data_IF_445300912710
#
_entry.id   IF_445300912710
#
_cell.length_a   1.000
_cell.length_b   1.000
_cell.length_c   1.000
_cell.angle_alpha   90.00
_cell.angle_beta   90.00
_cell.angle_gamma   90.00
#
_symmetry.space_group_name_H-M   'P 1'
#
loop_
_entity.id
_entity.type
_entity.pdbx_description
1 polymer ?
#
# COMPACT_ATOMS: atom_id res chain seq x y z
N UNK A 1 -14.95 21.68 -16.99
CA UNK A 1 -14.22 20.49 -17.76
C UNK A 1 -13.29 19.96 -16.26
N UNK A 2 -13.56 18.93 -16.41
CA UNK A 2 -12.57 18.24 -14.48
C UNK A 2 -11.38 17.53 -15.28
N UNK A 3 -10.14 18.01 -14.65
CA UNK A 3 -8.51 17.26 -15.18
C UNK A 3 -8.23 16.60 -13.63
N UNK A 4 -8.14 15.69 -13.92
CA UNK A 4 -7.75 14.26 -13.11
C UNK A 4 -6.10 13.82 -13.59
N UNK A 5 -5.82 13.96 -12.24
CA UNK A 5 -4.51 13.35 -12.30
C UNK A 5 -4.58 12.15 -11.78
N UNK A 6 -3.36 11.07 -12.16
CA UNK A 6 -3.32 9.80 -11.87
C UNK A 6 -1.80 9.66 -11.92
N UNK A 7 -1.08 9.21 -10.79
CA UNK A 7 -0.11 8.68 -10.21
C UNK A 7 0.45 7.83 -10.43
N UNK A 8 1.55 6.96 -11.26
CA UNK A 8 2.17 5.66 -11.59
C UNK A 8 1.89 5.09 -12.85
N UNK A 9 2.04 4.01 -12.88
CA UNK A 9 2.92 3.49 -14.57
C UNK A 9 2.27 2.59 -14.72
N UNK A 10 2.13 1.28 -13.32
CA UNK A 10 1.20 -0.20 -13.74
C UNK A 10 0.28 -0.12 -14.02
N UNK A 11 -0.14 -1.23 -14.04
CA UNK A 11 -1.73 -1.96 -14.70
C UNK A 11 -2.68 -1.34 -14.06
N UNK A 12 -2.69 -1.37 -12.93
CA UNK A 12 -3.49 -1.03 -12.08
C UNK A 12 -4.15 0.49 -12.35
N UNK A 13 -3.11 1.36 -12.98
CA UNK A 13 -3.13 2.57 -13.23
C UNK A 13 -3.42 3.01 -14.46
N UNK A 14 -3.14 1.82 -15.10
CA UNK A 14 -3.54 1.94 -16.74
C UNK A 14 -5.55 1.58 -16.89
N UNK A 15 -5.68 1.06 -15.86
CA UNK A 15 -7.01 0.22 -16.05
C UNK A 15 -7.90 1.35 -15.23
N UNK A 16 -6.98 1.94 -14.17
CA UNK A 16 -7.84 3.39 -13.77
C UNK A 16 -8.41 4.52 -14.78
N UNK A 17 -7.15 4.72 -15.85
CA UNK A 17 -7.17 5.87 -16.39
C UNK A 17 -7.86 5.75 -17.81
N UNK A 18 -8.16 3.83 -18.26
CA UNK A 18 -9.13 3.77 -19.16
C UNK A 18 -10.62 3.72 -18.82
N UNK A 19 -10.83 3.04 -17.52
CA UNK A 19 -12.24 3.47 -17.16
C UNK A 19 -12.77 5.21 -16.80
N UNK A 20 -11.17 5.93 -16.42
CA UNK A 20 -12.09 7.36 -16.59
C UNK A 20 -12.13 8.08 -18.14
N UNK A 21 -11.49 7.38 -18.60
CA UNK A 21 -11.67 7.88 -20.07
C UNK A 21 -12.78 7.66 -20.79
N UNK A 22 -13.55 6.15 -20.23
CA UNK A 22 -15.12 6.17 -20.49
C UNK A 22 -16.07 6.52 -20.05
N UNK A 23 -15.44 7.56 -18.92
CA UNK A 23 -16.51 8.28 -17.92
C UNK A 23 -17.10 9.11 -19.46
N UNK A 24 -18.67 9.35 -19.10
CA UNK A 24 -19.56 10.52 -19.35
C UNK A 24 -19.52 11.84 -19.30
N UNK A 25 -18.56 11.82 -17.95
CA UNK A 25 -18.57 13.58 -17.73
C UNK A 25 -17.00 14.12 -18.09
N UNK A 26 -17.22 15.13 -18.79
CA UNK A 26 -16.16 15.76 -19.54
C UNK A 26 -14.89 15.93 -18.47
N UNK A 27 -13.53 15.40 -18.99
CA UNK A 27 -12.29 15.16 -18.35
C UNK A 27 -11.38 15.01 -19.43
N UNK A 28 -10.31 15.80 -18.60
CA UNK A 28 -9.00 15.96 -18.83
C UNK A 28 -8.03 14.89 -18.42
N UNK A 29 -7.28 13.76 -18.22
CA UNK A 29 -6.20 13.34 -17.71
C UNK A 29 -4.69 13.32 -17.65
N UNK A 30 -4.31 13.64 -16.93
CA UNK A 30 -2.98 14.04 -16.79
C UNK A 30 -2.12 12.73 -16.11
N UNK A 31 -0.84 11.93 -16.33
CA UNK A 31 -0.31 11.17 -15.81
C UNK A 31 0.94 11.56 -15.17
N UNK A 32 1.30 11.53 -14.03
CA UNK A 32 2.65 11.42 -13.21
C UNK A 32 2.91 10.10 -13.12
N UNK A 33 4.19 9.15 -13.86
CA UNK A 33 4.21 7.96 -13.83
C UNK A 33 6.36 8.03 -13.54
N UNK A 34 6.71 6.95 -13.07
CA UNK A 34 7.99 6.86 -13.16
C UNK A 34 8.51 5.80 -13.92
N UNK A 35 7.58 5.04 -14.99
CA UNK A 35 7.95 4.74 -15.88
C UNK A 35 7.07 4.54 -17.32
N UNK A 36 7.71 4.69 -18.69
CA UNK A 36 7.14 4.72 -19.47
C UNK A 36 5.48 3.02 -19.82
N UNK A 37 4.46 3.76 -20.19
CA UNK A 37 3.41 2.82 -20.40
C UNK A 37 2.85 3.27 -21.54
N UNK A 38 2.94 2.66 -22.79
CA UNK A 38 2.25 3.00 -24.03
C UNK A 38 0.87 2.60 -24.32
N UNK A 39 0.17 1.98 -22.85
CA UNK A 39 -1.26 1.94 -22.95
C UNK A 39 -2.03 3.55 -22.18
N UNK A 40 -1.13 4.39 -21.64
CA UNK A 40 -1.98 5.45 -21.08
C UNK A 40 -1.21 6.88 -22.51
N UNK A 41 -0.28 6.76 -23.21
CA UNK A 41 0.12 7.83 -24.18
C UNK A 41 -0.93 7.90 -24.40
N UNK A 42 -1.87 7.32 -25.70
CA UNK A 42 -3.27 7.44 -26.40
C UNK A 42 -4.91 8.31 -25.96
N UNK A 43 -4.29 8.09 -24.11
CA UNK A 43 -5.66 8.35 -23.63
C UNK A 43 -5.47 9.72 -22.20
N UNK A 44 -4.44 9.86 -22.11
CA UNK A 44 -3.94 10.95 -20.96
C UNK A 44 -3.67 12.26 -22.19
N UNK A 45 -3.63 13.41 -21.56
CA UNK A 45 -3.59 14.68 -22.10
C UNK A 45 -2.35 14.92 -22.44
N UNK A 46 -1.60 14.72 -21.04
CA UNK A 46 -0.26 15.00 -20.65
C UNK A 46 0.62 13.66 -20.16
N UNK A 47 1.61 13.52 -20.05
CA UNK A 47 2.36 12.11 -19.28
C UNK A 47 3.67 12.73 -18.96
N UNK A 48 3.97 12.95 -17.76
CA UNK A 48 5.66 13.43 -17.52
C UNK A 48 5.96 12.03 -16.62
N UNK A 49 7.25 11.46 -17.03
CA UNK A 49 8.30 10.70 -16.71
C UNK A 49 8.83 11.09 -15.49
N UNK A 50 8.90 11.07 -13.97
CA UNK A 50 9.78 11.43 -13.12
C UNK A 50 9.31 10.89 -11.63
N UNK A 51 9.98 11.59 -10.80
CA UNK A 51 9.90 11.02 -9.69
C UNK A 51 8.56 10.82 -8.56
N UNK A 52 7.65 9.88 -8.40
CA UNK A 52 6.10 10.05 -8.32
C UNK A 52 5.93 10.30 -7.03
N UNK A 53 7.21 9.92 -6.09
CA UNK A 53 7.41 9.64 -4.64
C UNK A 53 7.85 11.23 -4.15
N UNK A 54 8.37 12.38 -4.76
CA UNK A 54 8.45 13.54 -4.70
C UNK A 54 7.29 14.42 -4.01
N UNK A 55 6.63 14.92 -2.82
CA UNK A 55 5.55 15.65 -2.87
C UNK A 55 5.82 17.21 -3.56
N UNK A 56 6.85 17.89 -3.54
CA UNK A 56 6.54 19.03 -4.25
C UNK A 56 7.24 19.16 -5.31
N UNK A 57 7.36 17.72 -6.13
CA UNK A 57 7.51 17.34 -7.29
C UNK A 57 6.17 17.69 -8.27
N UNK A 58 4.91 16.56 -7.68
CA UNK A 58 4.14 16.12 -7.25
C UNK A 58 3.11 17.26 -7.39
N UNK A 59 2.81 18.08 -6.22
CA UNK A 59 2.44 19.30 -6.03
C UNK A 59 2.87 20.72 -7.11
N UNK A 60 3.85 20.79 -7.30
CA UNK A 60 4.18 21.68 -8.05
C UNK A 60 3.43 21.15 -9.84
N UNK A 61 3.44 20.08 -10.27
CA UNK A 61 2.38 19.04 -11.38
C UNK A 61 1.22 19.64 -11.39
N UNK A 62 0.76 18.96 -10.36
CA UNK A 62 -0.56 19.56 -10.14
C UNK A 62 -1.26 20.92 -10.35
N UNK A 63 -0.43 21.95 -9.73
CA UNK A 63 -0.63 23.40 -9.96
C UNK A 63 -0.25 23.80 -11.26
N UNK A 64 0.56 22.87 -12.17
CA UNK A 64 0.40 23.86 -13.67
C UNK A 64 -0.18 23.24 -14.24
N UNK A 65 -0.90 22.05 -14.16
CA UNK A 65 -1.84 21.70 -14.92
C UNK A 65 -3.48 22.12 -14.02
N UNK A 66 -3.82 22.86 -13.09
CA UNK A 66 -5.13 23.22 -12.49
C UNK A 66 -5.72 21.98 -11.92
N UNK A 67 -4.80 20.86 -11.53
CA UNK A 67 -5.78 19.68 -11.14
C UNK A 67 -6.89 19.89 -10.30
N UNK A 68 -7.89 19.35 -10.66
CA UNK A 68 -8.79 19.39 -9.71
C UNK A 68 -9.11 18.50 -8.78
N UNK A 69 -8.84 17.17 -8.90
CA UNK A 69 -8.67 15.90 -8.47
C UNK A 69 -7.14 14.52 -8.62
N UNK A 70 -7.14 14.04 -7.60
CA UNK A 70 -5.72 13.33 -8.18
C UNK A 70 -6.18 11.95 -7.60
N UNK A 71 -5.60 11.05 -8.21
CA UNK A 71 -5.56 9.04 -7.71
C UNK A 71 -4.44 8.83 -7.53
N UNK A 72 -4.26 8.33 -6.28
CA UNK A 72 -2.85 7.64 -6.42
C UNK A 72 -2.90 6.03 -6.36
N UNK A 73 -2.09 5.48 -7.35
CA UNK A 73 -2.18 3.82 -7.18
C UNK A 73 -1.18 2.91 -6.39
N UNK A 74 0.20 3.57 -6.25
CA UNK A 74 0.84 2.90 -5.37
C UNK A 74 1.20 3.39 -4.41
N UNK A 75 1.21 2.63 -3.21
CA UNK A 75 1.58 2.86 -2.00
C UNK A 75 2.97 3.75 -1.73
N UNK A 76 3.91 3.74 -1.92
CA UNK A 76 5.40 4.56 -2.05
C UNK A 76 4.99 5.62 -1.82
N UNK A 77 3.71 6.63 -2.87
CA UNK A 77 3.45 8.18 -3.22
C UNK A 77 3.06 8.71 -1.62
N UNK A 78 1.84 7.24 -1.22
CA UNK A 78 1.19 7.62 0.02
C UNK A 78 2.01 7.81 1.31
N UNK A 79 3.27 6.73 1.16
CA UNK A 79 4.13 6.57 2.31
C UNK A 79 4.98 7.85 2.57
N UNK A 80 5.45 8.63 0.94
CA UNK A 80 6.07 9.82 1.53
C UNK A 80 5.08 10.92 1.32
N UNK A 81 4.04 10.99 1.82
CA UNK A 81 3.04 12.48 1.75
C UNK A 81 2.82 13.08 0.73
N UNK A 82 2.70 12.30 -0.86
CA UNK A 82 2.20 13.57 -2.26
C UNK A 82 0.75 13.62 -1.70
N UNK A 83 -0.18 12.50 -0.78
CA UNK A 83 -1.54 13.17 -0.86
C UNK A 83 -1.21 14.17 0.00
N UNK A 84 -0.74 14.44 1.05
CA UNK A 84 -0.94 15.51 2.19
C UNK A 84 -0.42 16.61 0.67
N UNK A 85 0.57 16.72 0.59
CA UNK A 85 1.13 17.86 -0.22
C UNK A 85 0.03 18.30 -1.54
N UNK A 86 -1.01 17.46 -1.63
CA UNK A 86 -1.80 17.80 -2.93
C UNK A 86 -3.26 18.04 -1.99
N UNK A 87 -3.06 17.74 -1.07
CA UNK A 87 -4.44 17.95 0.30
C UNK A 87 -3.97 19.90 0.69
N UNK A 88 -2.65 19.89 0.70
CA UNK A 88 -2.17 21.63 0.88
C UNK A 88 -2.76 22.53 -0.25
N UNK A 89 -2.74 21.98 -1.30
CA UNK A 89 -2.96 23.46 -2.06
C UNK A 89 -4.41 22.79 -2.85
N UNK A 90 -5.40 22.29 -2.15
CA UNK A 90 -6.56 22.04 -2.19
C UNK A 90 -7.26 21.03 -3.30
N UNK A 91 -6.04 20.35 -3.61
CA UNK A 91 -6.69 18.86 -4.39
C UNK A 91 -6.92 17.35 -3.87
N UNK A 92 -8.43 17.74 -4.29
CA UNK A 92 -8.71 16.07 -3.61
C UNK A 92 -7.88 14.74 -3.76
N UNK A 93 -7.66 14.11 -3.10
CA UNK A 93 -6.83 12.75 -3.40
C UNK A 93 -7.43 11.19 -3.09
N UNK A 94 -7.91 10.45 -4.29
CA UNK A 94 -8.08 9.20 -3.87
C UNK A 94 -6.64 8.40 -3.67
N UNK A 95 -6.76 7.82 -2.11
CA UNK A 95 -5.67 7.37 -1.69
C UNK A 95 -5.58 8.46 0.04
N UNK A 96 -5.08 7.72 0.63
CA UNK A 96 -5.22 8.35 2.19
C UNK A 96 -3.70 9.46 2.43
N UNK A 97 -4.47 10.20 3.41
CA UNK A 97 -3.14 10.85 3.57
C UNK A 97 -1.84 10.18 4.79
N UNK A 98 -0.60 10.74 4.73
CA UNK A 98 0.43 9.75 5.29
C UNK A 98 0.26 9.03 6.55
N UNK A 99 -0.50 9.82 7.55
CA UNK A 99 -0.74 8.87 8.74
C UNK A 99 -1.48 7.69 8.38
N UNK A 100 -2.55 7.97 7.81
CA UNK A 100 -3.55 6.75 7.45
C UNK A 100 -3.43 5.60 6.23
N UNK A 101 -1.84 5.67 5.67
CA UNK A 101 -1.15 5.41 4.66
C UNK A 101 -0.51 4.22 5.38
N UNK A 102 0.11 4.37 6.81
CA UNK A 102 0.16 3.55 8.00
C UNK A 102 -0.41 2.34 7.90
N UNK A 103 -1.97 1.98 8.14
CA UNK A 103 -2.76 0.85 7.53
C UNK A 103 -2.04 -0.12 6.64
N UNK A 104 -1.28 0.39 5.73
CA UNK A 104 -0.88 0.08 4.41
C UNK A 104 0.68 -0.57 4.84
N UNK A 105 1.18 0.35 5.31
CA UNK A 105 2.64 0.94 5.21
C UNK A 105 3.36 0.53 6.66
N UNK A 106 2.46 0.03 7.40
CA UNK A 106 3.08 -0.46 8.79
C UNK A 106 2.00 -1.79 9.27
N UNK A 107 2.82 -3.07 9.20
CA UNK A 107 1.73 -4.50 9.95
C UNK A 107 1.16 -4.32 11.34
N UNK A 108 2.74 -3.71 11.85
CA UNK A 108 2.49 -3.48 12.99
C UNK A 108 1.15 -2.40 14.13
N UNK A 109 1.15 -1.64 13.05
CA UNK A 109 0.76 -0.50 13.24
C UNK A 109 -0.93 -0.99 13.07
N UNK A 110 -1.21 -1.67 11.97
CA UNK A 110 -2.56 -2.56 11.71
C UNK A 110 -2.91 -3.19 12.51
N UNK A 111 -1.95 -4.16 13.06
CA UNK A 111 -2.46 -5.04 14.15
C UNK A 111 -2.87 -4.47 15.17
N UNK A 112 -2.10 -3.85 15.87
CA UNK A 112 -2.19 -3.06 16.55
C UNK A 112 -3.67 -2.17 16.75
N UNK A 113 -3.66 -1.27 15.19
CA UNK A 113 -5.34 -0.61 15.00
C UNK A 113 -6.35 -2.05 15.33
N UNK A 114 -6.34 -2.89 14.95
CA UNK A 114 -7.26 -4.15 14.84
C UNK A 114 -7.35 -4.43 16.53
N UNK A 115 -6.44 -4.70 16.83
CA UNK A 115 -6.51 -4.84 18.65
C UNK A 115 -7.18 -3.88 19.22
N UNK A 116 -6.82 -2.64 19.08
CA UNK A 116 -7.19 -1.58 19.98
C UNK A 116 -9.00 -1.61 19.66
N UNK A 117 -9.35 -1.26 18.25
CA UNK A 117 -10.43 -1.36 18.00
C UNK A 117 -11.87 -2.48 18.37
N UNK A 118 -11.17 -3.31 18.55
CA UNK A 118 -11.43 -5.18 18.85
C UNK A 118 -12.05 -5.40 17.45
N UNK A 119 -11.68 -4.59 16.43
CA UNK A 119 -11.78 -5.44 15.20
C UNK A 119 -11.70 -6.98 15.04
N UNK A 120 -12.47 -7.89 14.60
CA UNK A 120 -12.44 -9.33 14.57
C UNK A 120 -11.48 -9.95 13.55
N UNK A 121 -10.97 -10.76 13.19
CA UNK A 121 -9.94 -11.39 12.25
C UNK A 121 -8.31 -11.21 12.34
N UNK A 122 -7.98 -10.81 13.66
CA UNK A 122 -6.38 -10.67 13.95
C UNK A 122 -6.40 -11.65 13.90
N UNK A 123 -5.34 -11.79 13.20
CA UNK A 123 -4.40 -13.23 13.93
C UNK A 123 -3.91 -12.66 15.30
N UNK A 124 -3.60 -14.05 15.83
CA UNK A 124 -2.16 -13.96 17.09
C UNK A 124 -0.86 -13.64 16.84
N UNK A 125 -0.19 -12.04 16.91
CA UNK A 125 0.69 -11.37 16.55
C UNK A 125 1.77 -11.61 17.89
N UNK A 126 3.16 -11.16 17.02
CA UNK A 126 3.87 -9.97 18.11
C UNK A 126 4.20 -9.06 17.76
N UNK A 127 5.13 -8.26 17.63
CA UNK A 127 5.80 -7.06 17.16
C UNK A 127 7.69 -7.54 17.75
N UNK A 128 8.80 -7.21 17.33
CA UNK A 128 9.79 -7.53 17.47
C UNK A 128 10.71 -6.19 16.93
N UNK A 129 11.45 -5.54 17.81
CA UNK A 129 13.05 -4.53 17.22
C UNK A 129 14.05 -5.26 17.82
N UNK A 130 14.03 -6.38 18.35
CA UNK A 130 15.11 -7.31 18.35
C UNK A 130 14.66 -8.36 18.72
N UNK A 131 15.76 -9.59 19.14
CA UNK A 131 15.39 -11.32 19.52
C UNK A 131 15.09 -11.44 20.56
N UNK A 132 14.27 -10.84 21.60
CA UNK A 132 14.28 -11.03 22.65
C UNK A 132 12.23 -11.53 22.72
N UNK A 133 12.35 -12.75 23.24
CA UNK A 133 10.90 -13.43 23.25
C UNK A 133 10.51 -14.02 21.80
N UNK A 134 11.75 -14.00 20.94
CA UNK A 134 11.31 -14.41 19.51
C UNK A 134 11.11 -16.30 19.20
N UNK A 135 12.17 -16.70 20.54
CA UNK A 135 12.15 -18.49 20.45
C UNK A 135 10.66 -18.60 21.13
N UNK A 136 10.57 -17.95 22.36
CA UNK A 136 8.89 -18.40 22.91
C UNK A 136 7.71 -18.06 22.12
N UNK A 137 8.02 -16.76 21.30
CA UNK A 137 7.00 -16.83 20.35
C UNK A 137 6.46 -17.52 19.05
N UNK A 138 7.33 -18.21 18.58
CA UNK A 138 7.44 -19.38 17.61
C UNK A 138 7.15 -20.70 18.00
N UNK A 139 7.48 -20.93 19.43
CA UNK A 139 6.83 -22.14 19.77
C UNK A 139 5.71 -22.00 20.51
N UNK A 140 5.30 -20.93 20.75
CA UNK A 140 3.74 -20.51 20.83
C UNK A 140 2.82 -20.83 19.91
N UNK A 141 3.21 -20.71 18.56
CA UNK A 141 2.73 -20.52 17.53
C UNK A 141 2.49 -21.70 16.86
N UNK A 142 3.47 -22.58 17.13
CA UNK A 142 3.71 -24.11 16.75
C UNK A 142 4.37 -24.05 15.43
N UNK A 143 3.66 -24.96 14.33
CA UNK A 143 4.45 -24.88 12.71
C UNK A 143 3.70 -23.53 11.96
N UNK A 144 2.20 -22.98 12.71
CA UNK A 144 2.07 -22.48 11.66
C UNK A 144 2.14 -20.64 12.18
N UNK A 145 3.07 -20.36 11.30
CA UNK A 145 3.49 -18.87 11.46
C UNK A 145 3.84 -18.32 10.26
N UNK A 146 4.09 -17.23 10.25
CA UNK A 146 4.52 -16.12 9.21
C UNK A 146 5.44 -14.90 9.60
N UNK A 147 6.43 -14.90 9.10
CA UNK A 147 7.65 -13.59 9.61
C UNK A 147 7.17 -12.39 8.54
N UNK A 148 6.60 -11.48 8.88
CA UNK A 148 7.01 -9.89 7.97
C UNK A 148 8.05 -8.94 7.96
N UNK A 149 8.46 -8.52 7.45
CA UNK A 149 9.14 -7.10 7.74
C UNK A 149 8.45 -6.12 8.10
N UNK A 150 8.49 -5.47 8.47
CA UNK A 150 7.46 -4.14 9.48
C UNK A 150 7.62 -3.31 8.16
N UNK A 151 7.42 -2.60 6.84
CA UNK A 151 7.32 -1.85 6.16
C UNK A 151 7.39 -2.21 4.88
N UNK A 152 7.37 -1.25 3.91
CA UNK A 152 6.91 -1.95 2.37
C UNK A 152 8.51 -2.07 1.82
N UNK A 153 7.96 -3.41 1.58
CA UNK A 153 8.94 -4.32 0.88
C UNK A 153 8.64 -5.46 -0.11
N UNK A 154 7.64 -4.22 -1.18
CA UNK A 154 7.49 -4.94 -2.48
C UNK A 154 6.87 -6.46 -2.58
N UNK A 155 6.46 -6.74 -1.19
CA UNK A 155 5.70 -8.59 -1.39
C UNK A 155 7.02 -9.69 -1.04
N UNK A 156 8.51 -8.87 -0.83
CA UNK A 156 9.55 -9.77 -0.66
C UNK A 156 9.94 -9.98 0.79
N UNK A 157 9.28 -8.65 1.59
CA UNK A 157 9.42 -9.29 3.11
C UNK A 157 8.73 -10.10 4.12
N UNK A 158 7.79 -11.12 2.91
CA UNK A 158 7.13 -12.13 4.37
C UNK A 158 7.50 -13.60 3.68
N UNK A 159 7.60 -13.96 4.69
CA UNK A 159 8.03 -15.64 4.69
C UNK A 159 6.86 -16.68 5.58
N UNK A 160 6.79 -17.52 5.12
CA UNK A 160 5.53 -18.32 5.72
C UNK A 160 5.97 -19.63 5.80
N UNK A 161 5.76 -20.21 6.98
CA UNK A 161 6.16 -21.56 7.63
C UNK A 161 5.41 -22.52 6.72
N UNK A 162 6.57 -23.42 6.40
CA UNK A 162 6.11 -24.34 5.55
C UNK A 162 6.50 -24.51 3.84
N UNK A 163 6.29 -22.90 3.36
CA UNK A 163 6.79 -22.47 2.12
C UNK A 163 7.90 -22.53 1.98
N UNK A 164 8.35 -21.26 2.71
CA UNK A 164 9.46 -20.92 2.94
C UNK A 164 10.49 -20.68 4.04
N UNK A 165 10.24 -21.11 5.03
CA UNK A 165 10.85 -21.78 6.80
C UNK A 165 10.15 -22.73 6.87
N UNK A 166 11.37 -23.63 7.24
CA UNK A 166 10.87 -25.35 7.07
C UNK A 166 11.17 -25.51 8.64
N UNK A 167 11.25 -24.80 9.34
CA UNK A 167 12.19 -25.19 10.85
C UNK A 167 11.95 -23.74 11.50
N UNK A 168 11.69 -23.71 13.16
CA UNK A 168 12.09 -22.52 13.79
C UNK A 168 13.38 -21.81 13.53
N UNK A 169 14.33 -22.69 13.51
CA UNK A 169 16.06 -22.22 12.80
C UNK A 169 16.27 -21.22 11.75
N UNK A 170 15.85 -22.12 10.89
CA UNK A 170 15.33 -21.09 9.79
C UNK A 170 14.31 -19.01 10.23
N UNK A 171 13.45 -19.85 10.46
CA UNK A 171 13.14 -18.47 11.15
C UNK A 171 13.27 -17.25 12.15
N UNK A 172 13.98 -17.79 12.91
CA UNK A 172 15.25 -17.19 13.76
C UNK A 172 16.30 -16.86 12.81
N UNK A 173 16.98 -17.37 12.50
CA UNK A 173 18.23 -16.67 10.95
C UNK A 173 17.30 -15.41 10.36
N UNK A 174 15.91 -15.76 9.88
CA UNK A 174 15.41 -14.96 8.98
C UNK A 174 15.27 -13.76 9.98
N UNK A 175 14.74 -13.53 10.93
CA UNK A 175 14.10 -12.76 12.20
C UNK A 175 15.86 -11.98 12.10
N UNK A 176 16.83 -12.59 12.26
CA UNK A 176 18.25 -11.98 12.68
C UNK A 176 18.40 -10.93 11.09
N UNK A 177 18.19 -11.52 10.06
CA UNK A 177 18.61 -10.74 9.08
C UNK A 177 17.66 -9.66 8.82
N UNK A 178 16.75 -9.80 9.38
CA UNK A 178 15.67 -8.43 8.97
C UNK A 178 15.98 -7.51 10.52
N UNK A 179 16.70 -7.94 11.50
CA UNK A 179 17.09 -6.81 12.39
C UNK A 179 18.39 -6.17 12.00
N UNK A 180 19.45 -7.32 11.37
CA UNK A 180 20.55 -6.44 10.90
C UNK A 180 20.47 -5.30 9.64
N UNK A 181 18.99 -5.89 8.75
CA UNK A 181 18.80 -4.43 8.05
C UNK A 181 18.14 -3.28 8.21
N UNK A 182 17.82 -3.45 10.27
CA UNK A 182 17.74 -2.16 10.35
C UNK A 182 16.61 -1.93 10.69
N UNK A 183 15.23 -2.93 10.26
CA UNK A 183 13.82 -2.75 10.92
C UNK A 183 13.30 -3.64 11.71
N UNK A 184 12.08 -3.47 12.17
CA UNK A 184 11.32 -4.47 13.18
C UNK A 184 10.43 -5.11 12.14
N UNK A 185 9.92 -6.00 12.83
CA UNK A 185 8.87 -7.23 12.02
C UNK A 185 7.69 -7.86 12.54
N UNK A 186 7.13 -8.59 11.92
CA UNK A 186 5.81 -8.78 12.85
C UNK A 186 5.65 -10.41 12.59
N UNK A 187 5.51 -11.31 13.81
CA UNK A 187 5.14 -12.51 13.91
C UNK A 187 3.87 -12.53 14.16
N UNK A 188 3.58 -13.50 13.33
CA UNK A 188 1.74 -13.47 13.68
C UNK A 188 1.29 -15.50 13.07
N UNK A 189 0.12 -15.64 13.45
CA UNK A 189 -0.50 -17.10 13.37
C UNK A 189 -0.49 -16.94 11.63
N UNK A 190 -0.53 -18.04 11.02
CA UNK A 190 -0.82 -18.42 9.74
C UNK A 190 -1.92 -18.64 9.69
N UNK A 191 -2.99 -17.96 8.66
CA UNK A 191 -4.09 -18.48 8.52
C UNK A 191 -4.30 -18.97 7.62
N UNK A 192 -5.09 -20.43 7.24
CA UNK A 192 -5.56 -20.50 6.70
C UNK A 192 -6.93 -20.54 5.61
N UNK A 193 -6.99 -20.31 4.48
CA UNK A 193 -8.00 -20.20 4.07
C UNK A 193 -8.30 -19.72 2.51
N UNK A 194 -9.67 -19.23 1.64
CA UNK A 194 -9.14 -18.70 0.16
C UNK A 194 -8.85 -16.97 0.84
N UNK A 195 -8.03 -16.88 -0.57
CA UNK A 195 -7.35 -15.34 -0.46
C UNK A 195 -8.25 -14.67 -1.44
N UNK A 196 -8.95 -13.52 -0.95
CA UNK A 196 -9.73 -12.07 -2.30
C UNK A 196 -9.23 -11.15 -1.31
N UNK A 197 -9.06 -9.98 -2.50
CA UNK A 197 -9.39 -8.64 -1.95
C UNK A 197 -10.60 -8.01 -2.38
N UNK A 198 -10.95 -7.39 -1.21
CA UNK A 198 -11.97 -6.14 -1.40
C UNK A 198 -11.70 -4.68 -1.21
N UNK A 199 -11.78 -4.36 -2.50
CA UNK A 199 -11.02 -3.01 -2.24
C UNK A 199 -12.64 -2.39 -2.13
N UNK A 200 -12.25 -0.99 -1.28
CA UNK A 200 -13.56 -0.30 -1.19
C UNK A 200 -12.77 1.32 -1.30
N UNK A 201 -13.79 2.30 -1.47
CA UNK A 201 -14.00 3.84 -1.64
C UNK A 201 -14.13 4.52 -0.15
N UNK A 202 -13.85 5.20 0.38
CA UNK A 202 -14.04 5.44 1.91
C UNK A 202 -14.05 7.59 1.60
N UNK A 203 -15.02 7.55 2.20
CA UNK A 203 -14.96 9.39 2.52
C UNK A 203 -15.06 9.40 3.70
N UNK A 204 -14.27 9.00 4.83
CA UNK A 204 -14.48 9.32 5.89
C UNK A 204 -15.95 8.26 6.96
N UNK A 205 -17.01 8.19 6.07
CA UNK A 205 -17.65 8.16 6.64
C UNK A 205 -19.00 7.25 6.13
N UNK A 206 -18.79 6.82 5.18
CA UNK A 206 -19.47 6.00 4.31
C UNK A 206 -18.03 5.05 3.54
N UNK A 207 -18.74 3.93 3.16
CA UNK A 207 -17.79 2.69 2.39
C UNK A 207 -18.51 2.62 1.21
N UNK A 208 -17.76 2.54 -0.45
CA UNK A 208 -18.20 2.11 -1.23
C UNK A 208 -17.86 0.62 -1.65
N UNK A 209 -18.26 -0.48 -1.79
CA UNK A 209 -17.36 -1.75 -1.75
C UNK A 209 -17.37 -1.66 -3.24
N UNK A 210 -15.94 -2.09 -3.55
CA UNK A 210 -15.96 -2.71 -5.28
C UNK A 210 -16.41 -4.24 -5.43
N UNK A 211 -16.38 -5.25 -6.71
CA UNK A 211 -16.56 -6.06 -6.68
C UNK A 211 -15.09 -7.04 -5.69
N UNK A 212 -15.55 -8.23 -5.39
CA UNK A 212 -14.40 -8.93 -4.50
C UNK A 212 -13.55 -9.84 -5.82
N UNK A 213 -12.47 -10.01 -5.74
CA UNK A 213 -10.97 -10.24 -6.40
C UNK A 213 -10.70 -11.39 -6.12
N UNK A 214 -9.94 -11.93 -6.66
CA UNK A 214 -9.33 -13.27 -6.25
C UNK A 214 -7.68 -12.90 -6.84
N UNK A 215 -6.77 -12.88 -6.20
CA UNK A 215 -5.58 -13.23 -6.95
C UNK A 215 -4.91 -14.65 -7.54
#
# INVERSE_FOLDING_TARGET
>A
MVRILVIGSGAREHAIVKALSQSKRAKKIYCLASNHNPGLINICEDIKIDNINDPDLVKNYAKKHEIDFAIIGPENPLFNGVADALWDIEVGTIGPKKNLAQIETSKSFTRNLLKEYKIPGCPKYKTFKDMDGVEEFLSLLGEDYVVKYDGLAGGKGVKVSGDHLHSHKEAILYCKELIAKGGPFVIERKLVGEEFSLMSFCDGQNLSHMPVVQD
#
